data_IF_944645246316
#
_entry.id   IF_944645246316
#
_cell.length_a   1.000
_cell.length_b   1.000
_cell.length_c   1.000
_cell.angle_alpha   90.00
_cell.angle_beta   90.00
_cell.angle_gamma   90.00
#
_symmetry.space_group_name_H-M   'P 1'
#
loop_
_entity.id
_entity.type
_entity.pdbx_description
1 polymer ?
#
# COMPACT_ATOMS: atom_id res chain seq x y z
N UNK A 1 -7.03 -20.59 -15.32
CA UNK A 1 -7.48 -21.12 -14.13
C UNK A 1 -6.88 -22.62 -14.18
N UNK A 2 -5.95 -21.85 -12.98
CA UNK A 2 -5.32 -23.18 -12.23
C UNK A 2 -5.76 -22.92 -10.83
N UNK A 3 -6.51 -23.93 -10.44
CA UNK A 3 -6.97 -24.15 -9.01
C UNK A 3 -5.68 -24.34 -8.43
N UNK A 4 -5.95 -23.80 -7.16
CA UNK A 4 -4.48 -23.74 -6.28
C UNK A 4 -4.52 -25.13 -5.62
N UNK A 5 -3.49 -25.59 -5.17
CA UNK A 5 -3.34 -27.01 -4.61
C UNK A 5 -3.76 -26.45 -2.96
N UNK A 6 -5.48 -27.58 -3.34
CA UNK A 6 -6.52 -26.88 -1.70
C UNK A 6 -5.84 -27.70 -0.41
N UNK A 7 -4.81 -28.64 -0.43
CA UNK A 7 -4.62 -29.55 0.55
C UNK A 7 -3.17 -28.39 1.41
N UNK A 8 -2.13 -27.63 0.78
CA UNK A 8 -1.59 -26.89 1.87
C UNK A 8 -1.63 -25.73 2.33
N UNK A 9 -3.06 -25.25 1.68
CA UNK A 9 -3.46 -24.06 2.34
C UNK A 9 -4.71 -24.39 3.31
N UNK A 10 -5.50 -26.01 3.74
CA UNK A 10 -5.57 -26.61 4.16
C UNK A 10 -5.44 -26.71 5.66
N UNK A 11 -4.14 -27.17 5.34
CA UNK A 11 -3.12 -27.79 6.38
C UNK A 11 -2.97 -26.74 7.43
N UNK A 12 -2.67 -25.11 6.69
CA UNK A 12 -1.96 -24.01 7.25
C UNK A 12 -3.26 -23.17 8.21
N UNK A 13 -4.64 -23.30 7.73
CA UNK A 13 -5.95 -22.99 8.34
C UNK A 13 -5.97 -24.12 9.59
N UNK A 14 -6.25 -25.36 9.08
CA UNK A 14 -6.35 -26.64 10.32
C UNK A 14 -5.68 -26.54 11.33
N UNK A 15 -4.36 -26.12 11.47
CA UNK A 15 -3.23 -25.77 12.47
C UNK A 15 -4.11 -25.07 13.84
N UNK A 16 -5.36 -24.56 13.50
CA UNK A 16 -5.94 -23.15 14.35
C UNK A 16 -7.40 -23.78 14.59
N UNK A 17 -8.11 -24.44 14.44
CA UNK A 17 -9.48 -25.26 14.81
C UNK A 17 -9.67 -25.91 16.38
N UNK A 18 -8.28 -26.11 17.14
CA UNK A 18 -8.57 -26.83 18.31
C UNK A 18 -7.82 -25.44 19.56
N UNK A 19 -8.48 -24.44 19.86
CA UNK A 19 -7.90 -23.77 20.51
C UNK A 19 -9.32 -22.85 21.12
N UNK A 20 -9.40 -23.10 22.72
CA UNK A 20 -10.81 -22.88 23.55
C UNK A 20 -10.76 -22.06 23.74
N UNK A 21 -11.67 -20.61 23.30
CA UNK A 21 -12.58 -19.54 24.24
C UNK A 21 -12.01 -18.79 24.95
N UNK A 22 -10.80 -18.91 25.25
CA UNK A 22 -10.41 -18.02 26.35
C UNK A 22 -9.37 -16.34 25.99
N UNK A 23 -9.61 -15.96 24.81
CA UNK A 23 -9.08 -14.66 25.25
C UNK A 23 -9.71 -13.30 25.13
N UNK A 24 -10.94 -13.39 26.47
CA UNK A 24 -11.96 -12.49 26.36
C UNK A 24 -11.79 -12.18 27.94
N UNK A 25 -10.60 -12.20 28.80
CA UNK A 25 -10.58 -12.01 30.42
C UNK A 25 -9.35 -10.44 30.23
N UNK A 26 -9.88 -9.16 30.69
CA UNK A 26 -9.02 -7.94 30.63
C UNK A 26 -8.16 -7.97 30.76
N UNK A 27 -6.92 -7.43 29.79
CA UNK A 27 -6.20 -7.47 29.49
C UNK A 27 -5.00 -6.44 30.57
N UNK A 28 -4.53 -7.17 31.13
CA UNK A 28 -3.53 -6.42 31.73
C UNK A 28 -2.20 -5.69 31.29
N UNK A 29 -2.33 -4.85 31.50
CA UNK A 29 -0.88 -3.67 31.06
C UNK A 29 0.38 -4.74 30.82
N UNK A 30 0.95 -4.66 29.55
CA UNK A 30 1.73 -5.48 29.06
C UNK A 30 1.98 -7.14 28.16
N UNK A 31 0.66 -7.81 27.63
CA UNK A 31 -0.24 -8.46 27.01
C UNK A 31 0.26 -7.91 25.20
N UNK A 32 0.78 -8.47 24.70
CA UNK A 32 1.21 -7.89 22.91
C UNK A 32 -0.28 -8.07 22.42
N UNK A 33 -0.91 -6.87 21.59
CA UNK A 33 -1.64 -6.56 20.74
C UNK A 33 -2.30 -8.53 20.12
N UNK A 34 -1.36 -8.97 19.59
CA UNK A 34 -1.21 -10.01 18.81
C UNK A 34 -0.86 -10.73 19.25
N UNK A 35 -1.07 -12.46 19.17
CA UNK A 35 -0.18 -13.27 19.93
C UNK A 35 0.93 -13.65 18.70
N UNK A 36 1.97 -14.00 19.35
CA UNK A 36 3.14 -14.62 19.19
C UNK A 36 2.36 -15.89 17.47
N UNK A 37 1.84 -16.49 17.89
CA UNK A 37 1.41 -17.13 16.76
C UNK A 37 0.56 -16.93 15.42
N UNK A 38 -0.20 -15.97 16.03
CA UNK A 38 -0.98 -15.20 15.02
C UNK A 38 -0.10 -14.06 14.42
N UNK A 39 0.72 -13.34 14.88
CA UNK A 39 1.83 -13.06 14.35
C UNK A 39 2.91 -13.29 13.08
N UNK A 40 3.19 -14.73 13.79
CA UNK A 40 4.00 -15.17 12.56
C UNK A 40 2.63 -15.65 11.64
N UNK A 41 1.81 -16.33 12.02
CA UNK A 41 0.97 -17.05 11.02
C UNK A 41 0.25 -15.78 9.60
N UNK A 42 0.54 -14.82 10.30
CA UNK A 42 -0.06 -13.38 9.26
C UNK A 42 1.36 -13.08 8.68
N UNK A 43 2.26 -13.24 8.87
CA UNK A 43 3.43 -13.07 8.35
C UNK A 43 3.67 -13.91 7.30
N UNK A 44 3.94 -15.39 7.49
CA UNK A 44 4.19 -16.71 6.82
C UNK A 44 3.35 -16.75 5.72
N UNK A 45 1.60 -16.33 6.22
CA UNK A 45 0.60 -16.13 4.75
C UNK A 45 0.89 -14.82 3.83
N UNK A 46 1.34 -13.76 4.28
CA UNK A 46 1.58 -12.38 3.79
C UNK A 46 2.47 -13.15 2.59
N UNK A 47 3.44 -13.56 3.09
CA UNK A 47 4.95 -14.24 2.29
C UNK A 47 4.42 -15.23 1.27
N UNK A 48 3.82 -16.26 1.58
CA UNK A 48 3.45 -17.36 0.76
C UNK A 48 2.60 -17.13 -0.31
N UNK A 49 1.57 -16.03 -0.11
CA UNK A 49 0.76 -15.36 -1.08
C UNK A 49 1.44 -14.45 -2.07
N UNK A 50 2.84 -13.73 -1.77
CA UNK A 50 3.56 -12.69 -2.24
C UNK A 50 4.81 -13.56 -2.94
N UNK A 51 4.59 -14.62 -2.41
CA UNK A 51 5.48 -15.58 -3.65
C UNK A 51 4.68 -16.64 -4.73
N UNK A 52 3.49 -16.53 -4.34
CA UNK A 52 2.42 -17.11 -5.54
C UNK A 52 1.70 -15.99 -6.37
N UNK A 53 1.59 -14.78 -6.43
CA UNK A 53 0.90 -14.06 -7.90
C UNK A 53 1.01 -14.44 -8.65
N UNK A 54 -0.08 -14.31 -9.95
CA UNK A 54 0.06 -14.21 -10.83
C UNK A 54 -0.60 -13.06 -11.12
N UNK A 55 -0.19 -12.38 -12.66
CA UNK A 55 1.50 -12.82 -13.30
C UNK A 55 2.83 -12.76 -12.32
N UNK A 56 3.52 -13.72 -12.50
CA UNK A 56 4.89 -14.15 -11.78
C UNK A 56 5.51 -11.91 -11.85
N UNK A 57 5.98 -12.10 -10.59
CA UNK A 57 6.44 -10.82 -9.64
C UNK A 57 7.94 -10.94 -10.14
N UNK A 58 8.81 -10.14 -10.50
CA UNK A 58 10.65 -9.91 -10.97
C UNK A 58 11.24 -9.40 -9.69
N UNK A 59 10.17 -8.59 -8.74
CA UNK A 59 11.00 -8.32 -8.02
C UNK A 59 10.12 -8.11 -6.64
N UNK A 60 9.35 -8.92 -6.38
CA UNK A 60 8.85 -9.29 -4.73
C UNK A 60 9.90 -9.14 -3.78
N UNK A 61 9.46 -8.29 -2.99
CA UNK A 61 10.35 -8.66 -1.53
C UNK A 61 9.33 -9.77 -0.24
N UNK A 62 10.62 -9.90 0.27
CA UNK A 62 10.51 -10.75 1.25
C UNK A 62 9.86 -9.61 2.59
N UNK A 63 8.51 -10.12 2.99
CA UNK A 63 7.99 -8.99 4.08
C UNK A 63 8.38 -9.29 5.62
N UNK A 64 9.19 -8.77 6.23
CA UNK A 64 9.40 -9.23 7.53
C UNK A 64 8.57 -8.25 8.88
N UNK A 65 8.20 -8.73 10.11
CA UNK A 65 7.28 -8.00 10.86
C UNK A 65 7.95 -7.08 11.75
N UNK A 66 7.24 -5.79 11.65
CA UNK A 66 7.59 -4.70 12.43
C UNK A 66 7.10 -3.89 13.58
N UNK A 67 7.90 -4.02 14.84
CA UNK A 67 7.32 -3.77 15.99
C UNK A 67 7.14 -2.68 16.21
N UNK A 68 7.55 -1.64 15.58
CA UNK A 68 7.32 -0.11 15.66
C UNK A 68 5.73 -0.16 14.86
N UNK A 69 5.41 -0.43 13.53
CA UNK A 69 4.11 -0.80 13.24
C UNK A 69 3.25 -1.94 13.61
N UNK A 70 3.31 -2.55 14.72
CA UNK A 70 2.35 -3.29 15.19
C UNK A 70 1.94 -2.26 16.21
N UNK A 71 2.89 -1.21 17.34
CA UNK A 71 2.21 -0.56 17.74
C UNK A 71 1.42 0.37 17.27
N UNK A 72 1.77 0.78 16.39
CA UNK A 72 0.91 1.73 15.80
C UNK A 72 -0.09 1.16 15.64
N UNK A 73 -0.72 -0.28 15.16
CA UNK A 73 -1.48 -0.82 14.52
C UNK A 73 -2.36 -1.08 15.94
N UNK A 74 -1.86 -1.40 16.81
CA UNK A 74 -2.88 -1.42 17.76
C UNK A 74 -3.37 0.11 18.51
N UNK A 75 -2.53 0.99 18.75
CA UNK A 75 -3.20 2.32 18.61
C UNK A 75 -4.34 2.63 18.46
N UNK A 76 -4.56 2.40 16.84
CA UNK A 76 -5.24 2.39 15.68
C UNK A 76 -6.31 1.75 16.13
N UNK A 77 -6.53 0.23 16.21
CA UNK A 77 -7.35 -0.51 16.26
C UNK A 77 -8.25 -0.40 17.96
N UNK A 78 -7.81 0.27 18.67
CA UNK A 78 -8.26 0.50 20.23
C UNK A 78 -9.13 1.34 20.19
N UNK A 79 -9.59 2.01 18.85
CA UNK A 79 -9.97 3.76 18.79
C UNK A 79 -11.90 2.94 18.08
N UNK A 80 -10.96 1.10 18.21
CA UNK A 80 -12.39 0.38 17.18
C UNK A 80 -13.68 1.50 16.34
N UNK A 81 -12.76 2.43 16.22
CA UNK A 81 -13.13 3.39 14.56
C UNK A 81 -13.18 2.40 12.97
N UNK A 82 -14.12 2.33 12.55
CA UNK A 82 -14.22 1.31 11.58
C UNK A 82 -13.19 2.06 9.59
N UNK A 83 -12.27 2.90 10.41
CA UNK A 83 -11.90 3.97 9.14
C UNK A 83 -10.49 3.52 9.02
N UNK A 84 -9.87 4.65 8.10
CA UNK A 84 -8.62 4.36 8.45
C UNK A 84 -7.69 5.49 8.97
N UNK A 85 -6.45 4.95 9.40
CA UNK A 85 -5.81 6.15 10.39
C UNK A 85 -4.52 5.46 11.30
N UNK A 86 -3.90 6.42 11.80
CA UNK A 86 -4.34 8.00 12.40
C UNK A 86 -4.14 8.60 11.15
N UNK A 87 -4.72 9.75 10.70
CA UNK A 87 -4.59 10.78 9.72
C UNK A 87 -2.81 10.89 9.52
N UNK A 88 -2.41 11.49 10.34
CA UNK A 88 -1.03 11.66 9.68
C UNK A 88 -0.01 10.69 9.71
N UNK A 89 -0.40 9.71 10.01
CA UNK A 89 0.41 8.49 9.55
C UNK A 89 0.33 7.90 8.58
N UNK A 90 -0.59 7.84 7.88
CA UNK A 90 -1.65 7.61 6.40
C UNK A 90 -0.46 7.95 5.07
N UNK A 91 0.39 9.30 5.52
CA UNK A 91 0.87 9.85 4.31
C UNK A 91 2.19 8.44 4.04
N UNK A 92 2.58 8.19 5.05
CA UNK A 92 3.64 7.15 5.22
C UNK A 92 3.54 5.75 5.54
N UNK A 93 2.60 5.39 5.72
CA UNK A 93 2.53 3.79 5.76
C UNK A 93 1.20 3.56 5.27
N UNK A 94 1.39 2.36 4.32
CA UNK A 94 0.28 1.50 3.69
C UNK A 94 -0.54 0.67 4.93
N UNK A 95 -2.07 0.40 4.65
CA UNK A 95 -2.67 0.19 5.92
C UNK A 95 -4.44 -0.49 5.15
N UNK A 96 -4.25 -1.88 5.84
CA UNK A 96 -5.27 -2.54 5.71
C UNK A 96 -5.98 -3.07 6.91
N UNK A 97 -7.31 -3.26 7.00
CA UNK A 97 -8.16 -2.99 7.75
C UNK A 97 -9.25 -4.56 7.34
N UNK A 98 -9.74 -5.12 8.16
CA UNK A 98 -10.34 -6.59 8.21
C UNK A 98 -11.31 -5.87 9.56
N UNK A 99 -12.54 -6.96 9.37
CA UNK A 99 -13.22 -6.62 10.46
C UNK A 99 -14.51 -8.01 10.37
N UNK A 100 -14.73 -8.43 11.17
CA UNK A 100 -15.70 -9.61 11.70
C UNK A 100 -16.60 -9.46 12.66
N UNK A 101 -17.57 -9.86 12.92
CA UNK A 101 -18.34 -10.05 13.91
C UNK A 101 -18.94 -11.80 13.99
N UNK A 102 -19.71 -12.01 14.90
CA UNK A 102 -20.22 -13.16 15.16
C UNK A 102 -19.52 -14.98 15.38
N UNK A 103 -19.21 -15.12 14.07
CA UNK A 103 -18.62 -16.90 14.67
C UNK A 103 -16.72 -16.34 14.37
N UNK A 104 -16.24 -16.71 15.14
CA UNK A 104 -15.08 -17.07 15.49
C UNK A 104 -14.32 -17.65 13.97
N UNK A 105 -13.44 -16.09 13.70
CA UNK A 105 -12.45 -16.76 12.51
C UNK A 105 -10.94 -16.36 13.21
N UNK A 106 -10.31 -17.36 12.47
CA UNK A 106 -8.57 -17.41 12.95
C UNK A 106 -8.12 -15.55 12.27
N UNK A 107 -6.95 -15.05 13.15
CA UNK A 107 -6.46 -13.78 12.35
C UNK A 107 -6.34 -13.69 10.80
N UNK A 108 -5.46 -15.10 10.35
CA UNK A 108 -4.91 -15.37 8.63
C UNK A 108 -6.68 -15.08 7.69
N UNK A 109 -7.99 -14.99 8.29
CA UNK A 109 -9.41 -15.02 7.51
C UNK A 109 -9.09 -13.41 6.94
N UNK A 110 -9.05 -12.90 8.05
CA UNK A 110 -8.79 -11.66 7.09
C UNK A 110 -7.53 -11.69 6.06
N UNK A 111 -6.64 -11.85 6.30
CA UNK A 111 -5.42 -11.38 5.23
C UNK A 111 -5.94 -12.51 3.94
N UNK A 112 -6.75 -13.52 4.25
CA UNK A 112 -7.39 -14.21 3.04
C UNK A 112 -8.43 -13.54 1.93
N UNK A 113 -9.08 -13.07 2.83
CA UNK A 113 -10.21 -12.17 2.18
C UNK A 113 -9.47 -10.67 1.96
N UNK A 114 -8.42 -10.50 2.11
CA UNK A 114 -7.82 -9.58 1.23
C UNK A 114 -7.22 -10.00 0.22
N UNK A 115 -6.67 -10.58 -0.09
CA UNK A 115 -5.75 -11.70 -1.18
C UNK A 115 -7.13 -12.22 -2.03
N UNK A 116 -8.62 -12.53 -1.29
CA UNK A 116 -9.17 -13.00 -2.59
C UNK A 116 -10.06 -12.13 -3.47
N UNK A 117 -9.89 -10.53 -2.95
CA UNK A 117 -9.93 -9.35 -3.91
C UNK A 117 -9.15 -9.51 -5.42
N UNK A 118 -8.50 -10.34 -5.39
CA UNK A 118 -7.33 -10.55 -6.32
C UNK A 118 -8.63 -11.15 -8.11
N UNK A 119 -9.69 -12.03 -7.68
CA UNK A 119 -10.53 -12.55 -8.21
C UNK A 119 -11.42 -11.47 -9.17
N UNK A 120 -11.28 -10.25 -8.59
CA UNK A 120 -11.98 -8.38 -9.07
C UNK A 120 -10.73 -7.95 -9.67
N UNK A 121 -9.65 -8.10 -9.56
CA UNK A 121 -8.17 -7.38 -10.08
C UNK A 121 -7.57 -8.03 -11.41
N UNK A 122 -7.45 -6.48 -12.39
CA UNK A 122 -6.29 -7.39 -13.15
C UNK A 122 -5.56 -6.50 -13.38
N UNK A 123 -4.10 -7.09 -13.89
CA UNK A 123 -3.04 -6.67 -13.36
C UNK A 123 -2.89 -5.91 -14.63
N UNK A 124 -2.01 -4.19 -14.16
CA UNK A 124 -2.17 -3.43 -15.43
C UNK A 124 -0.26 -3.91 -16.25
N UNK A 125 -0.48 -4.20 -17.76
CA UNK A 125 0.82 -4.55 -17.70
C UNK A 125 1.79 -3.40 -18.08
N UNK A 126 2.76 -3.52 -18.46
CA UNK A 126 3.91 -2.40 -18.89
C UNK A 126 3.44 -1.68 -20.52
N UNK A 127 2.59 -2.36 -21.15
CA UNK A 127 2.34 -1.53 -22.26
C UNK A 127 0.89 -0.99 -22.30
N UNK A 128 0.79 -0.91 -21.28
CA UNK A 128 -0.52 -0.48 -20.60
C UNK A 128 -0.70 0.42 -20.19
N UNK A 129 0.54 0.47 -19.13
CA UNK A 129 1.22 2.09 -18.43
C UNK A 129 1.43 3.29 -19.43
N UNK A 130 1.01 4.06 -19.60
CA UNK A 130 1.49 5.56 -19.90
C UNK A 130 0.71 6.94 -20.08
N UNK A 131 1.41 7.64 -19.13
CA UNK A 131 2.01 7.59 -18.45
C UNK A 131 2.24 7.16 -17.27
N UNK A 132 0.95 6.57 -17.00
CA UNK A 132 0.79 5.94 -15.37
C UNK A 132 -0.20 4.48 -16.13
N UNK A 133 0.22 3.26 -15.11
CA UNK A 133 -0.73 2.05 -14.68
C UNK A 133 -2.20 2.48 -14.53
N UNK A 134 -3.21 1.58 -15.97
CA UNK A 134 -4.97 1.78 -15.06
C UNK A 134 -4.88 1.42 -13.64
N UNK A 135 -5.66 1.41 -12.86
CA UNK A 135 -6.60 0.68 -11.87
C UNK A 135 -7.87 0.00 -12.69
N UNK A 136 -7.44 -1.14 -12.89
CA UNK A 136 -8.41 -2.60 -13.04
C UNK A 136 -8.88 -3.52 -11.91
N UNK A 137 -10.34 -2.74 -11.45
CA UNK A 137 -11.20 -3.50 -10.69
C UNK A 137 -12.79 -3.60 -10.87
N UNK A 138 -12.87 -4.63 -10.99
CA UNK A 138 -14.47 -4.95 -11.25
C UNK A 138 -15.53 -5.44 -10.10
N UNK A 139 -14.63 -5.68 -8.99
CA UNK A 139 -15.37 -5.49 -7.56
C UNK A 139 -15.75 -4.64 -6.44
N UNK A 140 -16.01 -4.31 -5.43
CA UNK A 140 -16.25 -3.21 -4.39
C UNK A 140 -15.17 -2.35 -3.81
N UNK A 141 -13.91 -3.66 -3.99
CA UNK A 141 -12.35 -3.13 -3.54
C UNK A 141 -11.70 -4.26 -4.09
N UNK A 142 -10.09 -3.72 -4.80
CA UNK A 142 -9.27 -4.37 -4.79
C UNK A 142 -7.80 -4.38 -4.18
N UNK A 143 -7.44 -2.98 -3.39
CA UNK A 143 -7.00 -2.10 -2.71
C UNK A 143 -6.11 -3.15 -1.47
N UNK A 144 -7.14 -3.50 -0.55
CA UNK A 144 -6.40 -4.67 0.35
C UNK A 144 -5.40 -5.64 -0.24
N UNK A 145 -5.91 -6.27 -1.00
CA UNK A 145 -4.58 -6.95 -2.17
C UNK A 145 -3.83 -6.46 -2.42
N UNK A 146 -4.14 -5.61 -3.72
CA UNK A 146 -2.68 -4.75 -3.98
C UNK A 146 -2.01 -4.54 -3.13
N UNK A 147 -2.22 -3.74 -2.21
CA UNK A 147 -1.07 -3.33 -1.06
C UNK A 147 -0.64 -4.97 -0.10
N UNK A 148 -1.19 -5.76 0.23
CA UNK A 148 -0.70 -6.69 0.53
C UNK A 148 0.46 -7.63 -0.40
N UNK A 149 0.17 -7.31 -1.48
CA UNK A 149 0.97 -8.22 -2.75
C UNK A 149 2.02 -6.51 -3.57
N UNK A 150 2.29 -5.72 -2.51
CA UNK A 150 2.96 -4.55 -3.36
C UNK A 150 4.82 -4.95 -2.92
N UNK A 151 4.96 -4.70 -4.15
CA UNK A 151 6.55 -5.43 -4.20
C UNK A 151 7.33 -4.79 -3.02
N UNK A 152 7.29 -3.59 -2.96
CA UNK A 152 8.80 -3.02 -1.95
C UNK A 152 8.25 -2.51 -0.76
N UNK A 153 6.71 -3.05 -0.36
CA UNK A 153 6.23 -3.09 1.20
C UNK A 153 6.72 -4.40 1.87
N UNK A 154 7.86 -3.99 2.26
CA UNK A 154 8.90 -5.22 3.01
C UNK A 154 8.83 -4.99 4.44
N UNK A 155 8.17 -4.44 5.11
CA UNK A 155 8.00 -4.36 6.55
C UNK A 155 6.13 -4.30 6.84
N UNK A 156 5.70 -5.36 7.69
CA UNK A 156 4.20 -5.15 8.13
C UNK A 156 4.23 -5.51 9.64
N UNK A 157 3.38 -4.46 10.52
CA UNK A 157 2.76 -4.89 11.68
C UNK A 157 1.59 -4.97 11.94
N UNK A 158 0.94 -5.65 12.59
CA UNK A 158 -0.42 -5.88 12.71
C UNK A 158 -1.11 -5.89 14.23
N UNK A 159 -2.29 -5.77 14.49
CA UNK A 159 -2.98 -5.78 15.82
C UNK A 159 -4.56 -6.19 15.46
N UNK A 160 -4.83 -6.80 16.80
CA UNK A 160 -6.25 -7.29 17.14
C UNK A 160 -6.61 -6.74 18.02
N UNK A 161 -8.21 -6.02 17.78
CA UNK A 161 -9.11 -5.69 18.78
C UNK A 161 -10.03 -6.02 19.12
N UNK A 162 -10.83 -6.09 20.46
CA UNK A 162 -12.31 -7.00 19.84
C UNK A 162 -12.72 -5.70 20.36
N UNK A 163 -14.00 -5.24 19.60
CA UNK A 163 -14.71 -3.58 19.94
C UNK A 163 -16.14 -4.45 20.48
N UNK A 164 -16.32 -4.01 21.17
CA UNK A 164 -18.03 -4.15 21.78
C UNK A 164 -19.50 -3.81 21.12
N UNK A 165 -19.24 -2.22 20.70
CA UNK A 165 -19.63 -1.58 20.04
C UNK A 165 -18.82 -0.75 18.78
N UNK A 166 -19.08 -1.68 17.81
CA UNK A 166 -18.37 -0.89 16.36
C UNK A 166 -18.96 -0.45 15.34
N UNK A 167 -19.36 1.10 15.22
CA UNK A 167 -20.20 1.31 13.73
C UNK A 167 -19.23 0.60 12.59
N UNK A 168 -19.88 -0.23 11.82
CA UNK A 168 -19.30 -0.90 10.67
C UNK A 168 -20.02 -0.55 9.52
N UNK A 169 -20.50 0.57 8.62
CA UNK A 169 -21.18 0.97 7.82
C UNK A 169 -22.68 1.87 7.90
N UNK A 170 -22.58 2.05 8.72
CA UNK A 170 -23.74 2.72 9.89
C UNK A 170 -24.47 1.36 10.52
N UNK A 171 -24.05 0.02 11.18
CA UNK A 171 -24.78 -0.57 11.74
C UNK A 171 -23.65 -1.20 12.76
N UNK A 172 -23.98 -1.24 13.90
CA UNK A 172 -23.54 -1.48 15.49
C UNK A 172 -23.60 -3.01 15.40
N UNK A 173 -22.18 -2.98 15.26
CA UNK A 173 -21.55 -4.58 15.73
C UNK A 173 -21.36 -4.99 16.66
N UNK A 174 -21.72 -5.70 17.46
CA UNK A 174 -21.69 -6.20 18.84
C UNK A 174 -19.88 -7.07 18.92
N UNK A 175 -19.14 -7.15 19.80
CA UNK A 175 -18.38 -8.01 19.73
C UNK A 175 -17.29 -8.01 18.62
N UNK A 176 -17.32 -7.03 17.34
CA UNK A 176 -16.60 -7.13 16.49
C UNK A 176 -15.02 -7.04 16.57
N UNK A 177 -14.46 -8.32 16.21
CA UNK A 177 -13.13 -8.50 16.13
C UNK A 177 -12.10 -8.03 14.75
N UNK A 178 -11.51 -6.44 15.28
CA UNK A 178 -10.93 -5.76 14.69
C UNK A 178 -9.35 -6.06 13.84
N UNK A 179 -9.39 -5.99 12.92
CA UNK A 179 -7.56 -6.32 12.50
C UNK A 179 -7.28 -4.88 11.87
N UNK A 180 -5.57 -4.68 12.61
CA UNK A 180 -5.26 -3.34 11.55
C UNK A 180 -3.88 -4.17 11.26
N UNK A 181 -3.55 -4.08 10.17
CA UNK A 181 -1.98 -4.16 9.45
C UNK A 181 -1.91 -3.04 9.21
N UNK A 182 -0.47 -2.42 9.35
CA UNK A 182 0.07 -1.48 8.94
C UNK A 182 1.37 -2.17 7.90
N UNK A 183 1.90 -0.95 6.74
CA UNK A 183 2.81 -1.81 5.99
C UNK A 183 3.82 -0.67 5.84
N UNK A 184 4.85 -1.20 5.25
CA UNK A 184 6.12 0.43 5.40
C UNK A 184 7.12 -0.64 4.32
N UNK A 185 7.66 0.18 3.50
CA UNK A 185 7.06 1.09 2.49
C UNK A 185 5.66 0.76 2.06
N UNK A 186 4.84 2.46 1.91
CA UNK A 186 3.77 2.16 1.66
C UNK A 186 3.09 1.55 0.40
N UNK A 187 2.18 0.79 -0.17
CA UNK A 187 1.54 0.42 -1.70
C UNK A 187 0.74 1.52 -1.90
N UNK A 188 0.06 0.68 -2.99
CA UNK A 188 -1.14 1.38 -3.54
C UNK A 188 -1.09 2.88 -4.17
N UNK A 189 0.51 3.05 -4.89
CA UNK A 189 0.54 3.69 -5.29
C UNK A 189 0.03 4.15 -6.43
N UNK A 190 -1.35 5.22 -6.95
CA UNK A 190 -2.26 5.33 -7.73
C UNK A 190 -1.04 5.24 -9.44
N UNK A 191 -1.21 4.70 -10.45
CA UNK A 191 -0.39 5.00 -11.61
C UNK A 191 0.33 3.84 -11.78
N UNK A 192 0.69 2.94 -10.48
CA UNK A 192 1.63 2.10 -10.43
C UNK A 192 1.35 0.88 -10.49
N UNK A 193 1.68 -0.34 -10.96
CA UNK A 193 1.23 -1.32 -10.56
C UNK A 193 2.07 -2.26 -9.32
N UNK A 194 1.03 -2.83 -8.57
CA UNK A 194 2.13 -3.41 -7.48
C UNK A 194 3.11 -4.18 -7.64
N UNK A 195 3.58 -4.57 -8.48
CA UNK A 195 4.85 -5.02 -8.52
C UNK A 195 5.36 -5.38 -10.06
N UNK A 196 6.62 -5.41 -10.49
CA UNK A 196 7.19 -5.85 -12.11
C UNK A 196 6.67 -7.32 -12.33
N UNK A 197 6.06 -7.33 -13.54
CA UNK A 197 5.60 -8.83 -14.14
C UNK A 197 7.19 -9.30 -14.68
N UNK A 198 7.16 -10.42 -14.37
CA UNK A 198 8.37 -11.22 -14.63
C UNK A 198 9.21 -12.76 -13.73
N UNK A 199 10.23 -12.68 -14.37
CA UNK A 199 10.61 -14.28 -13.89
C UNK A 199 10.77 -13.95 -12.16
N UNK A 200 10.54 -14.53 -11.54
CA UNK A 200 10.83 -14.42 -9.96
C UNK A 200 12.40 -14.22 -9.60
N UNK A 201 12.29 -12.79 -9.05
CA UNK A 201 13.55 -12.54 -8.21
C UNK A 201 14.44 -12.01 -9.57
N UNK A 202 14.13 -12.26 -11.12
CA UNK A 202 14.77 -11.23 -11.79
C UNK A 202 15.15 -9.53 -11.84
N UNK A 203 14.56 -9.47 -10.85
CA UNK A 203 14.51 -7.43 -10.88
C UNK A 203 14.45 -7.14 -9.32
N UNK A 204 15.03 -8.48 -8.39
CA UNK A 204 14.96 -7.90 -7.21
C UNK A 204 16.00 -6.59 -6.76
N UNK A 205 16.18 -6.23 -5.48
CA UNK A 205 17.12 -4.91 -5.43
C UNK A 205 18.05 -5.53 -5.31
N UNK A 206 19.43 -4.43 -5.59
CA UNK A 206 21.46 -4.53 -6.37
C UNK A 206 21.29 -5.21 -4.17
N UNK A 207 21.02 -4.11 -3.70
CA UNK A 207 21.38 -4.08 -1.83
C UNK A 207 20.70 -5.44 -1.45
N UNK A 208 20.10 -5.98 -1.93
CA UNK A 208 19.63 -7.76 -1.17
C UNK A 208 20.42 -8.58 -1.78
N UNK A 209 21.52 -8.41 -2.29
CA UNK A 209 22.79 -9.54 -2.93
C UNK A 209 22.17 -10.71 -3.25
N UNK A 210 21.60 -10.44 -3.90
CA UNK A 210 20.74 -11.98 -4.96
C UNK A 210 19.78 -13.02 -4.60
N UNK A 211 19.51 -12.94 -3.31
CA UNK A 211 19.10 -14.01 -2.84
C UNK A 211 17.57 -14.55 -3.01
N UNK A 212 17.51 -15.12 -3.80
CA UNK A 212 15.99 -15.98 -4.18
C UNK A 212 15.59 -16.99 -3.12
N UNK A 213 14.16 -17.37 -2.32
CA UNK A 213 13.42 -17.83 -2.28
C UNK A 213 11.98 -18.05 -1.80
N UNK A 214 11.34 -19.27 -2.26
CA UNK A 214 10.19 -19.25 -2.93
C UNK A 214 10.10 -18.04 -3.84
N UNK A 215 10.19 -17.74 -4.86
CA UNK A 215 9.83 -16.32 -5.67
C UNK A 215 10.29 -15.37 -4.57
N UNK A 216 10.56 -14.85 -3.50
CA UNK A 216 10.69 -13.60 -3.13
C UNK A 216 12.48 -13.35 -2.67
N UNK A 217 12.22 -11.85 -3.21
CA UNK A 217 13.65 -11.06 -2.77
C UNK A 217 14.00 -10.60 -0.99
N UNK A 218 15.23 -11.64 -0.77
CA UNK A 218 15.32 -11.44 0.67
C UNK A 218 17.10 -10.60 0.48
N UNK A 219 17.12 -9.87 1.44
CA UNK A 219 17.92 -9.15 2.25
C UNK A 219 19.17 -10.33 2.49
N UNK A 220 20.28 -10.38 1.69
CA UNK A 220 21.69 -11.12 2.07
C UNK A 220 22.32 -9.82 3.31
N UNK A 221 22.83 -11.21 4.42
CA UNK A 221 23.32 -10.75 5.80
C UNK A 221 24.56 -10.12 5.03
N UNK A 222 25.09 -9.03 5.09
CA UNK A 222 26.61 -8.96 4.02
C UNK A 222 27.93 -9.27 4.73
N UNK A 223 27.31 -10.55 5.46
CA UNK A 223 28.46 -11.23 6.47
C UNK A 223 28.55 -12.38 5.72
N UNK A 224 29.71 -12.01 4.22
CA UNK A 224 30.98 -12.80 4.02
C UNK A 224 30.24 -14.83 3.48
N UNK A 225 30.54 -14.79 2.03
CA UNK A 225 31.33 -15.96 1.34
C UNK A 225 31.53 -15.76 -0.08
N UNK A 226 32.60 -15.15 -0.59
CA UNK A 226 33.18 -15.71 -1.27
C UNK A 226 32.92 -17.29 -2.11
N UNK A 227 32.07 -17.95 -2.42
CA UNK A 227 32.02 -19.10 -3.01
C UNK A 227 33.09 -18.87 -4.44
N UNK A 228 34.30 -19.56 -4.92
CA UNK A 228 34.64 -19.59 -5.92
C UNK A 228 33.91 -20.00 -7.01
N UNK A 229 33.49 -19.57 -8.13
CA UNK A 229 33.22 -19.95 -9.38
C UNK A 229 33.95 -21.16 -9.72
N UNK A 230 33.35 -22.54 -9.69
CA UNK A 230 34.09 -23.29 -10.67
C UNK A 230 33.84 -23.06 -12.15
N UNK A 231 34.93 -22.32 -12.71
CA UNK A 231 34.92 -22.40 -14.23
C UNK A 231 34.97 -23.56 -14.65
N UNK A 232 33.85 -24.06 -15.20
CA UNK A 232 33.70 -25.11 -16.10
C UNK A 232 34.23 -24.86 -17.45
N UNK A 233 35.48 -25.74 -17.65
CA UNK A 233 36.36 -25.60 -18.54
C UNK A 233 35.69 -25.30 -20.05
N UNK A 234 35.35 -23.92 -21.08
CA UNK A 234 35.28 -23.13 -21.92
C UNK A 234 37.29 -23.76 -22.78
N UNK A 235 37.29 -24.81 -23.40
CA UNK A 235 38.26 -24.62 -24.43
C UNK A 235 38.27 -24.04 -25.84
N UNK A 236 39.29 -23.33 -25.48
CA UNK A 236 39.36 -22.49 -27.02
C UNK A 236 40.73 -22.19 -27.58
N UNK A 237 41.08 -22.77 -28.22
CA UNK A 237 42.61 -23.11 -28.86
C UNK A 237 43.01 -21.74 -28.88
N UNK A 238 44.74 -21.84 -28.19
CA UNK A 238 45.77 -20.74 -28.57
C UNK A 238 45.98 -20.60 -30.51
N UNK A 239 46.20 -19.27 -30.76
CA UNK A 239 47.05 -18.61 -31.59
C UNK A 239 48.21 -18.06 -31.01
N UNK A 240 49.56 -17.54 -31.44
CA UNK A 240 50.56 -16.94 -30.64
C UNK A 240 50.26 -15.46 -31.38
N UNK A 241 50.51 -14.85 -29.64
CA UNK A 241 50.83 -13.32 -30.17
C UNK A 241 52.18 -12.85 -30.57
N UNK A 242 52.73 -11.81 -31.35
CA UNK A 242 54.02 -11.19 -31.46
C UNK A 242 54.23 -10.45 -30.99
N UNK A 243 55.42 -9.78 -30.34
CA UNK A 243 55.86 -9.11 -29.41
C UNK A 243 55.62 -7.26 -29.63
N UNK A 244 54.95 -6.96 -28.50
CA UNK A 244 55.33 -4.87 -28.45
C UNK A 244 55.08 -4.06 -27.35
N UNK A 245 55.95 -4.13 -25.85
CA UNK A 245 56.16 -2.81 -25.97
C UNK A 245 55.47 -2.02 -24.47
N UNK A 246 55.86 -1.73 -23.52
CA UNK A 246 55.18 -1.25 -22.37
C UNK A 246 54.74 0.22 -22.62
N UNK A 247 53.46 0.78 -22.11
CA UNK A 247 53.07 2.35 -22.48
C UNK A 247 52.74 2.57 -20.73
N UNK A 248 52.51 3.95 -20.26
CA UNK A 248 53.07 4.45 -19.25
C UNK A 248 51.93 4.23 -17.82
N UNK A 249 51.73 4.09 -16.85
CA UNK A 249 50.83 3.68 -16.12
C UNK A 249 50.29 5.21 -15.73
N UNK A 250 48.73 5.21 -16.08
CA UNK A 250 47.71 6.40 -15.38
C UNK A 250 47.68 6.25 -13.99
N UNK A 251 47.76 6.74 -12.65
CA UNK A 251 47.19 6.72 -11.44
C UNK A 251 45.69 6.73 -11.57
N UNK A 252 45.30 5.71 -10.51
CA UNK A 252 43.75 5.61 -9.79
C UNK A 252 43.77 7.18 -8.73
N UNK A 253 42.90 7.46 -8.83
CA UNK A 253 42.38 8.42 -7.99
C UNK A 253 41.55 7.33 -6.71
N UNK A 254 42.12 7.60 -5.38
CA UNK A 254 41.45 7.61 -4.24
C UNK A 254 40.10 7.63 -4.03
N UNK A 255 39.44 6.95 -3.15
CA UNK A 255 37.93 7.13 -3.01
C UNK A 255 37.57 7.92 -2.10
N UNK A 256 36.94 9.05 -2.58
CA UNK A 256 36.18 9.95 -2.17
C UNK A 256 34.77 9.53 -1.28
N UNK A 257 34.41 9.15 0.08
CA UNK A 257 33.49 9.25 0.92
C UNK A 257 32.19 10.21 0.18
N UNK A 258 30.87 9.16 -0.03
CA UNK A 258 29.77 9.96 -0.47
C UNK A 258 28.83 9.63 0.44
N UNK A 259 28.14 10.56 1.16
CA UNK A 259 27.47 10.16 1.96
C UNK A 259 26.07 9.29 1.19
N UNK A 260 25.17 8.48 2.23
CA UNK A 260 24.30 8.20 1.32
C UNK A 260 23.02 8.95 1.44
N UNK A 261 23.03 9.64 0.06
CA UNK A 261 21.59 10.03 -0.16
C UNK A 261 20.49 9.22 -0.73
N UNK A 262 19.52 9.51 0.61
CA UNK A 262 18.04 8.94 0.04
C UNK A 262 17.51 9.15 -1.28
N UNK A 263 17.41 8.54 -2.16
CA UNK A 263 16.97 8.78 -3.96
C UNK A 263 15.58 9.15 -3.53
N UNK A 264 15.21 10.33 -3.89
CA UNK A 264 13.91 11.13 -4.50
C UNK A 264 12.51 10.60 -3.90
N UNK A 265 12.42 11.67 -2.56
CA UNK A 265 10.91 11.31 -2.61
C UNK A 265 9.63 11.84 -3.75
N UNK A 266 10.34 12.32 -4.51
CA UNK A 266 9.65 12.97 -5.91
C UNK A 266 9.25 11.99 -6.80
N UNK A 267 9.48 10.84 -6.45
CA UNK A 267 8.95 9.68 -7.47
C UNK A 267 7.98 8.90 -6.63
N UNK A 268 7.22 9.28 -5.77
CA UNK A 268 6.47 8.89 -4.93
C UNK A 268 4.81 9.47 -4.54
N UNK A 269 4.73 10.62 -5.62
CA UNK A 269 3.57 10.94 -5.93
C UNK A 269 2.83 11.39 -7.19
N UNK A 270 1.31 11.73 -7.33
CA UNK A 270 0.62 11.84 -8.38
C UNK A 270 0.45 13.09 -8.60
N UNK A 271 1.15 13.46 -10.04
CA UNK A 271 0.63 14.83 -10.34
C UNK A 271 -0.66 14.44 -11.16
N UNK A 272 -1.74 15.46 -10.52
CA UNK A 272 -3.06 15.39 -11.17
C UNK A 272 -3.07 16.71 -11.73
N UNK A 273 -4.05 17.09 -12.90
CA UNK A 273 -4.44 18.39 -13.23
C UNK A 273 -5.50 19.15 -12.19
N UNK A 274 -5.70 20.36 -12.43
CA UNK A 274 -6.51 21.05 -11.65
C UNK A 274 -7.59 21.06 -11.65
N UNK A 275 -8.90 20.28 -12.88
CA UNK A 275 -9.86 19.59 -13.21
C UNK A 275 -9.80 18.43 -12.44
N UNK A 276 -9.23 17.53 -12.21
CA UNK A 276 -9.14 16.03 -11.86
C UNK A 276 -9.82 15.86 -10.69
N UNK A 277 -10.98 15.01 -10.64
CA UNK A 277 -11.76 14.54 -9.85
C UNK A 277 -11.41 13.48 -9.24
N UNK A 278 -12.11 13.47 -7.13
CA UNK A 278 -11.68 12.02 -7.02
C UNK A 278 -12.78 10.71 -7.43
N UNK A 279 -13.61 11.03 -8.22
CA UNK A 279 -14.32 10.15 -8.99
C UNK A 279 -13.21 9.45 -10.32
N UNK A 280 -12.54 10.35 -10.79
CA UNK A 280 -11.61 10.26 -11.62
C UNK A 280 -10.71 9.26 -11.39
N UNK A 281 -10.03 9.88 -10.18
CA UNK A 281 -8.79 9.14 -9.81
C UNK A 281 -8.82 8.35 -8.65
N UNK A 282 -9.76 8.34 -7.61
CA UNK A 282 -9.96 7.28 -6.55
C UNK A 282 -10.93 6.07 -6.60
N UNK A 283 -11.85 6.06 -7.80
CA UNK A 283 -13.18 5.60 -7.57
C UNK A 283 -13.61 4.50 -5.96
N UNK A 284 -13.68 5.41 -5.62
CA UNK A 284 -14.34 4.52 -3.80
C UNK A 284 -13.67 4.57 -2.78
N UNK A 285 -12.13 4.32 -3.06
CA UNK A 285 -11.00 4.40 -2.33
C UNK A 285 -10.01 5.60 -1.46
N UNK A 286 -9.47 5.67 -0.73
CA UNK A 286 -8.46 7.08 -0.27
C UNK A 286 -7.28 6.52 -1.23
N UNK A 287 -7.04 7.66 -1.83
CA UNK A 287 -5.51 8.17 -2.36
C UNK A 287 -4.94 8.84 -1.83
N UNK A 288 -3.48 8.20 -2.20
CA UNK A 288 -1.89 7.64 -1.66
C UNK A 288 -1.64 9.47 -2.29
N UNK A 289 -1.07 10.44 -1.74
CA UNK A 289 -0.22 11.53 -1.89
C UNK A 289 0.07 11.78 -3.57
N UNK A 290 -0.78 12.84 -3.64
CA UNK A 290 -1.11 13.65 -4.60
C UNK A 290 -0.81 14.93 -5.27
N UNK A 291 0.04 15.28 -6.04
CA UNK A 291 0.86 16.42 -6.43
C UNK A 291 -0.27 17.34 -7.14
N UNK A 292 -0.59 18.49 -6.21
CA UNK A 292 -1.65 19.29 -6.96
C UNK A 292 -0.44 21.00 -7.98
N UNK A 293 -0.68 21.18 -9.33
CA UNK A 293 0.17 21.93 -9.89
C UNK A 293 -0.83 23.36 -9.54
N UNK A 294 0.64 24.24 -9.88
CA UNK A 294 0.36 26.07 -9.12
C UNK A 294 -1.18 26.36 -9.94
N UNK A 295 -1.94 27.37 -9.53
CA UNK A 295 -2.81 27.95 -10.39
C UNK A 295 -4.09 27.55 -10.80
N UNK A 296 -5.13 26.14 -10.13
CA UNK A 296 -5.55 25.68 -10.11
C UNK A 296 -7.13 26.65 -9.77
N UNK A 297 -7.01 27.90 -9.14
CA UNK A 297 -8.04 28.95 -9.08
C UNK A 297 -8.13 29.36 -10.33
N UNK A 298 -7.74 29.44 -11.61
CA UNK A 298 -7.82 29.59 -12.62
C UNK A 298 -8.45 29.03 -13.56
N UNK A 299 -8.57 28.13 -13.86
CA UNK A 299 -9.19 26.95 -14.45
C UNK A 299 -10.77 27.53 -14.51
N UNK A 300 -11.57 26.59 -15.57
CA UNK A 300 -12.73 26.74 -15.57
C UNK A 300 -13.50 26.20 -14.26
N UNK A 301 -15.01 27.17 -13.99
CA UNK A 301 -15.32 26.39 -12.84
C UNK A 301 -15.96 25.53 -13.07
N UNK A 302 -16.76 25.23 -14.30
CA UNK A 302 -17.59 24.09 -14.57
C UNK A 302 -16.86 22.45 -14.97
N UNK A 303 -15.33 22.83 -14.56
CA UNK A 303 -14.90 21.56 -14.76
C UNK A 303 -14.12 21.42 -13.53
N UNK A 304 -13.60 22.78 -12.69
CA UNK A 304 -12.89 21.84 -11.40
C UNK A 304 -13.84 22.32 -9.92
N UNK A 305 -15.24 22.21 -10.43
CA UNK A 305 -16.17 22.68 -8.60
C UNK A 305 -15.58 21.85 -7.74
N UNK A 306 -16.14 22.92 -6.49
CA UNK A 306 -16.14 22.38 -5.57
C UNK A 306 -17.77 22.51 -4.96
N UNK A 307 -17.69 21.06 -4.14
CA UNK A 307 -18.89 20.82 -3.54
C UNK A 307 -18.66 20.62 -1.86
N UNK A 308 -19.52 21.41 -1.28
CA UNK A 308 -18.97 20.66 0.47
C UNK A 308 -17.81 21.71 0.97
N UNK A 309 -17.69 21.64 2.38
CA UNK A 309 -16.57 21.96 3.25
C UNK A 309 -16.29 21.57 4.15
N UNK A 310 -14.67 20.91 4.76
CA UNK A 310 -14.30 20.16 5.35
C UNK A 310 -14.79 19.21 4.95
N UNK A 311 -15.50 18.22 4.24
CA UNK A 311 -15.61 17.29 3.95
C UNK A 311 -16.54 17.80 2.48
N UNK A 312 -16.00 17.13 1.30
CA UNK A 312 -16.32 17.23 -0.53
C UNK A 312 -16.58 16.30 -0.96
N UNK A 313 -17.91 16.67 -1.73
CA UNK A 313 -18.00 15.42 -2.43
C UNK A 313 -17.21 14.73 -3.61
N UNK A 314 -17.01 13.28 -3.90
CA UNK A 314 -16.39 13.10 -4.74
C UNK A 314 -16.29 14.10 -6.30
N UNK A 315 -17.15 14.03 -6.61
CA UNK A 315 -17.74 15.39 -7.88
C UNK A 315 -16.87 16.88 -7.74
N UNK A 316 -16.50 17.03 -6.56
CA UNK A 316 -14.96 18.20 -6.28
C UNK A 316 -13.47 18.06 -6.98
N UNK A 317 -13.54 18.78 -7.86
CA UNK A 317 -11.74 18.95 -7.68
C UNK A 317 -11.17 18.71 -6.75
N UNK A 318 -9.76 18.03 -6.58
CA UNK A 318 -9.18 17.38 -5.95
C UNK A 318 -8.19 18.67 -5.53
N UNK A 319 -7.43 19.48 -6.81
CA UNK A 319 -6.95 20.59 -6.15
C UNK A 319 -7.95 21.94 -5.84
N UNK A 320 -8.92 22.35 -5.98
CA UNK A 320 -9.21 23.29 -5.90
C UNK A 320 -10.25 23.00 -4.24
N UNK A 321 -10.94 21.70 -4.10
CA UNK A 321 -11.22 21.79 -2.56
C UNK A 321 -9.83 21.87 -1.69
N UNK A 322 -8.82 21.21 -2.08
CA UNK A 322 -7.05 21.21 -1.31
C UNK A 322 -7.36 22.73 -1.08
N UNK A 323 -7.29 23.45 -2.51
CA UNK A 323 -6.87 25.02 -1.70
C UNK A 323 -7.83 25.77 -1.14
N UNK A 324 -8.92 25.16 -1.36
CA UNK A 324 -10.61 25.66 -0.38
C UNK A 324 -10.15 25.27 0.95
N UNK A 325 -9.73 24.13 1.42
CA UNK A 325 -9.40 23.71 3.01
C UNK A 325 -8.38 24.69 3.19
N UNK A 326 -7.32 24.95 2.57
CA UNK A 326 -6.34 25.86 3.24
C UNK A 326 -5.06 25.17 3.30
N UNK A 327 -4.83 23.73 2.93
CA UNK A 327 -4.11 22.64 2.59
C UNK A 327 -2.82 22.95 1.78
N UNK A 328 -2.57 23.34 0.67
CA UNK A 328 -2.34 24.01 -0.44
C UNK A 328 -2.24 25.35 -0.52
N UNK A 329 -1.17 26.03 -0.87
CA UNK A 329 -1.50 27.39 -1.58
C UNK A 329 -1.74 27.38 -3.33
N UNK A 330 -2.22 28.01 -4.19
CA UNK A 330 -2.73 28.12 -5.36
C UNK A 330 -1.94 28.57 -5.93
N UNK A 331 -0.56 29.47 -5.25
CA UNK A 331 0.49 29.92 -6.07
C UNK A 331 1.76 28.95 -6.55
N UNK A 332 1.67 27.92 -5.16
CA UNK A 332 2.92 27.49 -4.75
C UNK A 332 2.36 25.67 -5.33
N UNK A 333 1.12 25.47 -5.71
CA UNK A 333 0.58 23.94 -5.48
C UNK A 333 1.26 23.28 -4.49
N UNK A 334 1.17 21.86 -4.58
CA UNK A 334 1.77 21.17 -3.25
C UNK A 334 0.97 19.76 -3.08
N UNK A 335 1.44 19.11 -2.34
CA UNK A 335 1.12 17.67 -2.21
C UNK A 335 0.25 17.63 -1.40
N UNK A 336 -0.85 17.09 -1.45
CA UNK A 336 -1.84 16.55 -0.52
C UNK A 336 -2.01 15.08 -0.56
N UNK A 337 -2.84 14.80 0.78
CA UNK A 337 -3.24 13.18 1.07
C UNK A 337 -5.19 13.10 0.71
N UNK A 338 -5.66 12.50 0.22
CA UNK A 338 -7.01 12.39 -0.34
C UNK A 338 -7.64 11.40 0.65
N UNK A 339 -8.41 11.57 1.88
CA UNK A 339 -8.97 10.29 2.76
C UNK A 339 -10.25 10.20 2.29
N UNK A 340 -11.03 8.91 1.39
CA UNK A 340 -12.03 8.93 1.62
C UNK A 340 -12.77 8.43 2.23
N UNK A 341 -14.10 9.27 2.52
CA UNK A 341 -15.23 8.88 3.88
C UNK A 341 -16.11 8.65 3.37
N UNK A 342 -17.47 8.14 4.09
CA UNK A 342 -18.48 7.16 4.02
C UNK A 342 -19.31 8.76 3.27
N UNK A 343 -20.32 9.09 1.92
CA UNK A 343 -20.71 10.14 1.74
C UNK A 343 -22.07 10.34 2.55
N UNK A 344 -21.99 11.87 2.31
CA UNK A 344 -23.30 12.61 3.19
C UNK A 344 -24.44 12.71 1.92
N UNK A 345 -25.37 12.98 3.34
CA UNK A 345 -26.49 13.80 2.17
C UNK A 345 -26.52 14.87 1.69
N UNK A 346 -26.07 15.48 2.69
CA UNK A 346 -26.12 17.26 2.67
C UNK A 346 -24.34 17.70 3.05
N UNK A 347 -24.01 18.11 2.22
CA UNK A 347 -22.91 19.07 1.88
C UNK A 347 -23.24 20.86 2.14
N UNK A 348 -22.25 21.31 2.86
CA UNK A 348 -22.28 22.85 3.29
C UNK A 348 -21.81 23.52 2.41
N UNK A 349 -22.07 24.76 1.74
CA UNK A 349 -21.07 25.52 0.66
C UNK A 349 -20.06 26.42 2.08
N UNK A 350 -19.35 27.16 1.66
CA UNK A 350 -18.57 28.22 2.17
C UNK A 350 -17.42 28.96 1.49
N UNK A 351 -17.32 29.90 1.74
CA UNK A 351 -16.11 31.29 1.11
C UNK A 351 -14.92 30.66 1.98
N UNK A 352 -14.02 30.42 1.84
CA UNK A 352 -12.52 29.90 2.06
C UNK A 352 -11.24 30.08 0.67
N UNK A 353 -10.65 30.32 1.45
CA UNK A 353 -9.26 30.69 0.86
C UNK A 353 -8.99 31.03 -0.71
N UNK A 354 -10.39 32.07 -1.18
CA UNK A 354 -10.59 32.88 -2.31
C UNK A 354 -11.26 31.77 -3.05
N UNK A 355 -12.22 30.75 -2.56
CA UNK A 355 -13.00 30.11 -3.74
C UNK A 355 -14.89 29.61 -2.74
N UNK A 356 -15.59 29.98 -3.60
CA UNK A 356 -16.90 29.62 -2.96
C UNK A 356 -17.45 28.13 -3.61
N UNK A 357 -17.26 27.17 -2.29
CA UNK A 357 -18.17 26.21 -2.45
C UNK A 357 -19.41 26.25 -2.44
N UNK A 358 -19.88 25.28 -3.29
CA UNK A 358 -21.13 24.59 -3.51
C UNK A 358 -22.22 23.83 -2.36
N UNK A 359 -23.03 24.10 -2.29
CA UNK A 359 -24.33 23.20 -1.74
C UNK A 359 -24.94 22.08 -2.34
N UNK A 360 -24.40 21.20 -1.62
CA UNK A 360 -25.55 19.91 -2.20
C UNK A 360 -26.42 18.87 -1.65
N UNK A 361 -26.97 18.46 -1.87
CA UNK A 361 -28.28 17.45 -1.28
C UNK A 361 -28.05 16.23 -2.06
N UNK A 362 -27.39 14.99 -1.68
CA UNK A 362 -27.36 13.64 -2.87
C UNK A 362 -28.48 12.76 -2.97
N UNK A 363 -29.41 12.72 -4.06
CA UNK A 363 -30.31 11.89 -3.72
C UNK A 363 -30.23 10.23 -3.63
N UNK A 364 -31.25 10.35 -2.89
CA UNK A 364 -31.32 8.31 -2.45
C UNK A 364 -31.11 7.54 -3.50
N UNK A 365 -29.76 6.99 -4.05
CA UNK A 365 -29.63 6.14 -4.80
C UNK A 365 -28.54 5.12 -4.62
N UNK A 366 -28.37 4.06 -4.90
CA UNK A 366 -28.01 2.94 -4.00
C UNK A 366 -26.38 3.27 -4.72
N UNK A 367 -25.66 4.00 -4.94
CA UNK A 367 -24.12 3.68 -5.50
C UNK A 367 -23.42 4.34 -4.55
N UNK A 368 -22.37 3.38 -4.24
CA UNK A 368 -21.39 3.94 -3.57
C UNK A 368 -20.87 5.40 -4.02
N UNK A 369 -20.92 6.39 -3.17
CA UNK A 369 -20.10 7.41 -3.54
C UNK A 369 -19.35 8.39 -2.44
N UNK A 370 -17.96 8.47 -2.70
CA UNK A 370 -16.96 9.06 -1.68
C UNK A 370 -17.04 10.11 -0.97
N UNK A 371 -16.98 10.64 0.17
CA UNK A 371 -16.93 11.83 0.50
C UNK A 371 -15.00 12.23 0.36
N UNK A 372 -14.82 13.64 0.96
CA UNK A 372 -13.04 13.58 0.72
C UNK A 372 -12.78 15.10 1.80
N UNK A 373 -11.69 14.02 2.64
CA UNK A 373 -11.04 15.05 3.57
C UNK A 373 -9.57 15.63 2.59
N UNK A 374 -9.20 16.73 2.54
CA UNK A 374 -7.75 16.80 2.30
C UNK A 374 -7.22 17.23 3.34
N UNK A 375 -5.84 16.30 3.67
CA UNK A 375 -5.19 16.64 4.45
C UNK A 375 -3.71 17.29 4.28
N UNK A 376 -3.31 17.85 4.83
CA UNK A 376 -1.47 18.45 4.79
C UNK A 376 -0.86 18.02 5.42
N UNK A 377 0.55 17.99 4.78
CA UNK A 377 1.94 17.30 5.42
C UNK A 377 1.71 17.54 6.44
#
# INVERSE_FOLDING_TARGET
>A
MVLFNATDLGVLLEKYQDDDGEWAVGRQRGKRAITASDMQAILDLHNKLRGQVYPAASNMEYMVWDTELERSAEEWAETCLWEHGPAGLLPHIGQNLGVHWGRYGPSTSHVQAWYDEVKDYSFPYPQECNPHCPFKCSGPVCTHYTQLVWATSSRIGCAINVCYNMNVWGQIWAKAVYLVCNYTPKGNWWGYAPYKHGTPCSACPPSYGGVCRENLCYKGDGTNSQSPREETEERNSVEPEAPHSPGPRLRAPSPTKRPNVVVSEEQMSQIVTCGTKLRDQCKGTTCNRIYCPRNCMEENTNLSQVIGTRIYSDKSSICRAAIHAGVINNESGGYIDVMALDPRQLYFSSYQNGIISERWTEPLEPVARAAVAAAGC
#
